data_IF_446399975739
#
_entry.id   IF_446399975739
#
_cell.length_a   1.000
_cell.length_b   1.000
_cell.length_c   1.000
_cell.angle_alpha   90.00
_cell.angle_beta   90.00
_cell.angle_gamma   90.00
#
_symmetry.space_group_name_H-M   'P 1'
#
loop_
_entity.id
_entity.type
_entity.pdbx_description
1 polymer ?
#
# COMPACT_ATOMS: atom_id res chain seq x y z
N UNK A 1 -15.53 17.56 26.52
CA UNK A 1 -15.28 17.08 25.42
C UNK A 1 -14.31 15.93 25.70
N UNK A 2 -15.20 14.68 25.74
CA UNK A 2 -14.22 13.32 26.33
C UNK A 2 -13.48 12.89 25.58
N UNK A 3 -12.31 12.78 26.18
CA UNK A 3 -10.62 12.74 25.23
C UNK A 3 -10.77 11.08 24.83
N UNK A 4 -11.66 10.13 24.39
CA UNK A 4 -11.26 9.23 23.44
C UNK A 4 -12.64 8.84 22.26
N UNK A 5 -12.91 9.67 21.45
CA UNK A 5 -13.75 9.77 20.60
C UNK A 5 -12.62 9.46 19.50
N UNK A 6 -12.76 8.20 19.07
CA UNK A 6 -12.65 7.31 17.80
C UNK A 6 -13.17 8.45 16.39
N UNK A 7 -12.24 9.06 15.39
CA UNK A 7 -12.54 9.55 13.70
C UNK A 7 -12.61 8.47 13.19
N UNK A 8 -13.60 8.57 12.13
CA UNK A 8 -13.40 7.58 10.99
C UNK A 8 -12.96 9.04 10.12
N UNK A 9 -11.55 9.05 9.39
CA UNK A 9 -11.53 9.89 8.23
C UNK A 9 -10.88 9.44 6.87
N UNK A 10 -10.96 9.98 6.09
CA UNK A 10 -10.15 9.77 4.67
C UNK A 10 -8.78 10.16 4.58
N UNK A 11 -7.94 9.38 4.76
CA UNK A 11 -6.49 9.97 4.17
C UNK A 11 -5.85 9.71 3.02
N UNK A 12 -5.54 10.44 2.27
CA UNK A 12 -4.78 10.47 1.17
C UNK A 12 -3.64 9.23 1.05
N UNK A 13 -3.29 8.93 0.48
CA UNK A 13 -1.62 8.05 0.82
C UNK A 13 -0.67 8.63 -0.40
N UNK A 14 0.63 8.91 0.19
CA UNK A 14 1.43 9.34 -0.75
C UNK A 14 2.94 8.55 -0.88
N UNK A 15 3.25 8.13 -1.98
CA UNK A 15 3.96 7.12 -2.26
C UNK A 15 5.59 7.92 -2.29
N UNK A 16 6.43 7.43 -1.60
CA UNK A 16 7.58 8.27 -1.36
C UNK A 16 8.42 6.97 -2.00
N UNK A 17 9.64 7.69 -2.41
CA UNK A 17 10.70 6.70 -3.06
C UNK A 17 10.37 5.84 -4.32
N UNK A 18 9.14 6.57 -4.90
CA UNK A 18 8.96 5.77 -6.09
C UNK A 18 10.34 6.13 -7.15
N UNK A 19 10.39 6.83 -7.31
CA UNK A 19 12.18 6.95 -8.46
C UNK A 19 13.32 6.12 -7.80
N UNK A 20 13.39 5.84 -6.79
CA UNK A 20 14.37 4.73 -6.33
C UNK A 20 13.97 3.33 -6.21
N UNK A 21 12.71 2.94 -5.91
CA UNK A 21 12.08 1.56 -6.19
C UNK A 21 12.69 0.92 -7.31
N UNK A 22 13.14 -0.56 -6.98
CA UNK A 22 13.81 -1.23 -8.34
C UNK A 22 12.86 -1.52 -8.84
N UNK A 23 11.35 -1.80 -8.33
CA UNK A 23 10.32 -2.03 -8.96
C UNK A 23 9.96 -1.15 -10.59
N UNK A 24 9.84 0.31 -9.95
CA UNK A 24 9.73 1.29 -10.84
C UNK A 24 11.13 1.38 -11.75
N UNK A 25 12.01 1.25 -11.32
CA UNK A 25 13.41 1.38 -12.32
C UNK A 25 13.59 0.21 -13.39
N UNK A 26 13.21 -0.59 -12.92
CA UNK A 26 13.19 -1.90 -13.71
C UNK A 26 12.08 -1.67 -15.26
N UNK A 27 11.02 -0.69 -14.72
CA UNK A 27 10.19 -0.65 -15.94
C UNK A 27 8.85 -0.66 -15.18
N UNK A 28 8.68 -1.04 -14.28
CA UNK A 28 7.53 -1.50 -13.24
C UNK A 28 6.83 -0.09 -13.71
N UNK A 29 5.49 -0.16 -13.05
CA UNK A 29 4.07 1.08 -13.56
C UNK A 29 3.78 0.69 -12.03
N UNK A 30 3.77 1.61 -10.98
CA UNK A 30 2.87 1.50 -9.93
C UNK A 30 1.48 1.90 -10.24
N UNK A 31 0.89 0.79 -9.84
CA UNK A 31 -0.73 1.02 -10.07
C UNK A 31 -1.21 1.18 -8.44
N UNK A 32 -1.99 1.86 -8.63
CA UNK A 32 -2.81 2.70 -7.27
C UNK A 32 -3.90 2.13 -7.49
N UNK A 33 -4.38 1.53 -6.00
CA UNK A 33 -6.00 0.76 -6.33
C UNK A 33 -6.53 1.88 -5.25
N UNK A 34 -6.13 2.40 -4.12
CA UNK A 34 -7.00 3.05 -3.06
C UNK A 34 -6.22 4.37 -2.96
N UNK A 35 -6.36 5.48 -3.60
CA UNK A 35 -5.58 6.88 -3.55
C UNK A 35 -6.22 7.38 -1.68
N UNK A 36 -7.33 6.54 -1.39
CA UNK A 36 -7.65 7.28 -0.10
C UNK A 36 -7.98 6.13 0.58
N UNK A 37 -7.51 6.00 2.46
CA UNK A 37 -7.56 5.11 3.19
C UNK A 37 -8.13 5.43 4.23
N UNK A 38 -9.71 4.88 4.66
CA UNK A 38 -10.50 4.91 5.69
C UNK A 38 -9.68 4.69 6.89
N UNK A 39 -9.00 5.43 7.68
CA UNK A 39 -8.51 5.17 8.90
C UNK A 39 -9.82 5.52 10.31
N UNK A 40 -9.68 4.92 10.92
CA UNK A 40 -9.94 5.67 12.86
C UNK A 40 -8.87 6.08 13.63
N UNK A 41 -9.00 7.43 13.75
CA UNK A 41 -7.66 7.89 14.58
C UNK A 41 -8.39 9.09 15.57
N UNK A 42 -7.48 9.10 16.31
CA UNK A 42 -8.11 10.05 18.02
C UNK A 42 -7.80 11.42 16.68
N UNK A 43 -8.69 12.25 17.54
CA UNK A 43 -9.25 13.64 17.11
C UNK A 43 -7.95 14.53 16.98
N UNK A 44 -6.75 14.38 17.91
CA UNK A 44 -5.83 14.73 18.27
C UNK A 44 -4.19 14.00 17.59
N UNK A 45 -4.97 13.09 16.70
CA UNK A 45 -3.83 12.36 16.00
C UNK A 45 -3.75 12.34 14.39
N UNK A 46 -5.18 12.97 14.13
CA UNK A 46 -5.28 12.92 12.51
C UNK A 46 -3.93 13.66 11.68
N UNK A 47 -3.53 11.96 10.58
CA UNK A 47 -2.75 12.77 10.03
C UNK A 47 -3.46 13.40 9.09
N UNK A 48 -2.18 13.72 8.31
CA UNK A 48 -2.74 14.73 6.75
C UNK A 48 -2.46 13.80 5.66
N UNK A 49 -1.59 12.81 5.34
CA UNK A 49 -1.31 12.06 4.76
C UNK A 49 -0.90 10.31 5.21
N UNK A 50 -1.03 9.16 4.55
CA UNK A 50 0.01 8.57 4.96
C UNK A 50 0.95 8.18 4.09
N UNK A 51 2.09 8.15 4.36
CA UNK A 51 3.67 7.96 3.86
C UNK A 51 3.98 5.63 3.29
N UNK A 52 3.91 5.97 2.05
CA UNK A 52 4.37 4.77 1.74
C UNK A 52 5.61 4.89 1.10
N UNK A 53 6.59 3.91 1.95
CA UNK A 53 7.90 3.70 1.35
C UNK A 53 7.90 2.82 0.18
N UNK A 54 8.20 2.94 -1.26
CA UNK A 54 8.57 2.06 -1.59
C UNK A 54 10.34 1.60 -2.34
N UNK A 55 11.16 1.83 -1.52
CA UNK A 55 12.53 1.94 -1.53
C UNK A 55 12.94 0.43 -2.26
N UNK A 56 11.81 -0.62 -1.49
CA UNK A 56 12.25 -2.21 -1.42
C UNK A 56 11.24 -2.88 -2.20
N UNK A 57 10.17 -1.90 -3.03
CA UNK A 57 9.24 -2.67 -3.41
C UNK A 57 9.61 -3.06 -4.99
N UNK A 58 9.42 -4.44 -5.39
CA UNK A 58 9.62 -4.87 -6.46
C UNK A 58 8.86 -5.29 -7.51
N UNK A 59 8.98 -5.60 -8.97
CA UNK A 59 8.23 -5.92 -9.58
C UNK A 59 6.85 -7.02 -9.65
N UNK A 60 5.68 -7.33 -9.33
CA UNK A 60 4.98 -8.09 -9.15
C UNK A 60 4.37 -7.68 -7.34
N UNK A 61 5.26 -6.96 -6.67
CA UNK A 61 5.15 -6.68 -5.37
C UNK A 61 3.36 -5.90 -5.50
N UNK A 62 2.67 -5.91 -3.96
CA UNK A 62 1.62 -5.85 -3.72
C UNK A 62 2.05 -5.11 -2.24
N UNK A 63 1.48 -3.90 -2.26
CA UNK A 63 1.67 -3.22 -1.02
C UNK A 63 0.04 -2.77 -0.13
N UNK A 64 0.12 -3.74 0.71
CA UNK A 64 -1.13 -4.18 2.52
C UNK A 64 -0.59 -3.02 3.28
N UNK A 65 -2.22 -2.28 3.65
CA UNK A 65 -1.82 -1.82 4.40
C UNK A 65 -1.23 -2.16 6.13
N UNK A 66 -1.56 -3.50 5.88
CA UNK A 66 -0.60 -3.98 7.27
C UNK A 66 0.62 -3.82 7.23
N UNK A 67 1.52 -3.45 6.19
CA UNK A 67 3.04 -3.23 6.19
C UNK A 67 3.48 -1.83 5.69
N UNK A 68 2.05 -1.07 5.80
CA UNK A 68 3.13 0.82 5.93
C UNK A 68 2.76 0.69 7.35
N UNK A 69 3.43 2.13 7.99
CA UNK A 69 4.09 2.94 8.80
C UNK A 69 2.75 3.36 9.50
N UNK A 70 2.15 2.87 10.28
CA UNK A 70 0.87 3.41 11.03
C UNK A 70 1.05 4.38 11.88
N UNK A 71 0.77 5.62 11.94
CA UNK A 71 1.27 6.56 13.39
C UNK A 71 0.82 6.22 14.56
N UNK A 72 0.92 6.79 15.58
CA UNK A 72 0.41 6.13 17.03
C UNK A 72 -0.86 6.24 17.40
N UNK A 73 -1.72 5.23 17.43
CA UNK A 73 -3.01 5.47 17.66
C UNK A 73 -4.15 5.60 16.27
N UNK A 74 -3.40 5.20 15.24
CA UNK A 74 -4.30 5.43 14.01
C UNK A 74 -4.63 3.80 13.90
N UNK A 75 -5.39 3.13 13.59
CA UNK A 75 -6.24 2.01 13.24
C UNK A 75 -6.89 1.87 11.70
N UNK A 76 -6.95 0.78 10.85
CA UNK A 76 -7.32 0.80 9.91
C UNK A 76 -8.81 0.47 9.90
N UNK A 77 -9.75 1.35 9.70
CA UNK A 77 -11.60 0.73 10.16
C UNK A 77 -11.80 -0.85 9.22
N UNK A 78 -11.09 -0.86 8.50
CA UNK A 78 -11.55 -2.49 7.76
C UNK A 78 -10.74 -2.96 8.64
N UNK A 79 -10.88 -3.61 9.77
CA UNK A 79 -9.75 -4.64 10.42
C UNK A 79 -10.20 -6.22 9.71
N UNK A 80 -11.45 -6.18 9.19
CA UNK A 80 -11.51 -7.59 8.65
C UNK A 80 -10.76 -8.03 7.40
N UNK A 81 -9.74 -7.27 6.56
CA UNK A 81 -8.96 -8.12 5.67
C UNK A 81 -7.83 -7.57 5.18
N UNK A 82 -7.17 -7.60 5.05
CA UNK A 82 -5.67 -7.12 4.62
C UNK A 82 -5.85 -6.76 2.84
N UNK A 83 -6.41 -4.94 2.58
CA UNK A 83 -6.47 -4.97 1.22
C UNK A 83 -5.30 -4.45 0.77
N UNK A 84 -5.03 -4.37 -0.68
CA UNK A 84 -3.82 -3.74 -1.51
C UNK A 84 -4.18 -2.13 -1.69
N UNK A 85 -3.20 -1.31 -1.25
CA UNK A 85 -3.17 -0.16 -1.44
C UNK A 85 -3.14 0.26 -3.25
N UNK A 86 -1.41 -0.47 -3.29
CA UNK A 86 -0.86 -0.25 -4.22
C UNK A 86 -0.13 -1.45 -4.78
N UNK A 87 -0.10 -1.80 -6.22
CA UNK A 87 0.70 -2.82 -6.93
C UNK A 87 1.68 -2.53 -7.52
N UNK A 88 3.23 -3.05 -7.77
CA UNK A 88 3.82 -2.99 -9.01
C UNK A 88 3.51 -3.77 -9.89
N UNK A 89 3.27 -2.97 -10.94
CA UNK A 89 3.09 -4.29 -12.21
C UNK A 89 4.04 -4.35 -13.17
N UNK A 90 4.58 -5.44 -13.68
CA UNK A 90 5.64 -5.33 -14.62
C UNK A 90 5.16 -4.60 -16.12
N UNK A 91 5.99 -4.09 -16.50
CA UNK A 91 5.84 -4.17 -18.20
C UNK A 91 5.98 -5.86 -18.23
N UNK A 92 5.51 -5.78 -20.06
CA UNK A 92 5.18 -7.19 -20.40
C UNK A 92 7.06 -7.37 -20.60
N UNK A 93 8.06 -7.01 -21.25
CA UNK A 93 9.13 -6.61 -21.53
C UNK A 93 9.98 -7.41 -20.11
N UNK A 94 9.35 -7.01 -18.90
CA UNK A 94 10.42 -7.62 -18.06
C UNK A 94 10.10 -8.76 -17.02
N UNK A 95 8.37 -9.35 -17.65
CA UNK A 95 7.52 -10.48 -17.08
C UNK A 95 8.84 -11.97 -17.24
N UNK A 96 9.25 -11.70 -18.43
CA UNK A 96 10.76 -12.73 -18.79
C UNK A 96 11.51 -13.38 -17.27
N UNK A 97 11.61 -12.19 -16.45
CA UNK A 97 12.60 -12.65 -14.81
C UNK A 97 12.26 -13.76 -14.06
N UNK A 98 11.01 -13.04 -13.73
CA UNK A 98 9.55 -13.08 -12.38
C UNK A 98 8.81 -13.87 -12.30
N UNK A 99 8.31 -15.28 -13.60
CA UNK A 99 7.59 -16.23 -13.90
C UNK A 99 8.36 -17.50 -13.74
N UNK A 100 8.56 -18.16 -12.21
CA UNK A 100 8.49 -18.95 -11.99
C UNK A 100 8.26 -19.74 -10.17
N UNK A 101 7.48 -20.76 -10.77
CA UNK A 101 6.61 -21.40 -9.68
C UNK A 101 5.45 -20.90 -9.13
N UNK A 102 3.83 -21.07 -9.35
CA UNK A 102 3.68 -21.97 -8.82
C UNK A 102 2.21 -22.76 -10.05
N UNK A 103 2.06 -24.00 -10.51
CA UNK A 103 1.78 -25.13 -10.60
C UNK A 103 0.37 -24.78 -11.05
N UNK A 104 -0.67 -25.25 -11.81
CA UNK A 104 -1.19 -26.28 -11.97
C UNK A 104 -2.95 -26.90 -11.91
N UNK A 105 -3.30 -26.59 -12.98
CA UNK A 105 -4.28 -28.03 -12.77
C UNK A 105 -4.73 -28.22 -14.60
N UNK A 106 -5.01 -28.65 -15.69
CA UNK A 106 -5.86 -28.72 -16.52
C UNK A 106 -7.70 -29.40 -16.44
N UNK A 107 -8.56 -29.21 -16.85
CA UNK A 107 -9.09 -30.28 -17.36
C UNK A 107 -9.97 -29.85 -18.86
#
# INVERSE_FOLDING_TARGET
>A
VSSTSMLTVEIPVHFLNQDISPGLKRGGVLNIVRHEVELEVLATAIPEFLEVDLKDAEIGDSIHISSMTLPKGARPTIRDRDFTIATIAGSAASQSEASSATETEPE
#
